data_IF_566555423826
#
_entry.id   IF_566555423826
#
_cell.length_a   1.000
_cell.length_b   1.000
_cell.length_c   1.000
_cell.angle_alpha   90.00
_cell.angle_beta   90.00
_cell.angle_gamma   90.00
#
_symmetry.space_group_name_H-M   'P 1'
#
loop_
_entity.id
_entity.type
_entity.pdbx_description
1 polymer ?
#
# COMPACT_ATOMS: atom_id res chain seq x y z
N UNK A 1 -7.81 -3.06 11.20
CA UNK A 1 -7.81 -2.42 9.42
C UNK A 1 -6.72 -3.11 8.71
N UNK A 2 -5.75 -2.61 9.04
CA UNK A 2 -3.97 -2.77 8.26
C UNK A 2 -4.08 -4.73 8.40
N UNK A 3 -3.87 -5.25 9.35
CA UNK A 3 -4.25 -7.14 10.11
C UNK A 3 -5.04 -7.78 8.91
N UNK A 4 -6.56 -7.03 8.40
CA UNK A 4 -7.48 -7.83 7.72
C UNK A 4 -6.60 -8.35 6.04
N UNK A 5 -5.59 -7.67 6.24
CA UNK A 5 -5.18 -7.84 4.65
C UNK A 5 -4.03 -8.19 4.42
N UNK A 6 -2.65 -7.54 5.61
CA UNK A 6 -1.90 -8.23 5.94
C UNK A 6 -1.46 -9.20 6.70
N UNK A 7 -2.37 -9.77 7.51
CA UNK A 7 -1.64 -10.92 8.59
C UNK A 7 -1.01 -10.06 9.46
N UNK A 8 0.12 -11.10 9.62
CA UNK A 8 1.74 -10.80 10.23
C UNK A 8 2.60 -11.01 8.81
N UNK A 9 2.79 -10.55 7.89
CA UNK A 9 2.87 -10.48 6.89
C UNK A 9 4.23 -8.84 7.07
N UNK A 10 3.61 -7.68 7.77
CA UNK A 10 3.93 -6.69 7.82
C UNK A 10 4.54 -6.63 9.54
N UNK A 11 5.64 -5.97 9.52
CA UNK A 11 6.09 -6.07 11.16
C UNK A 11 5.55 -4.04 11.18
N UNK A 12 4.46 -3.79 11.70
CA UNK A 12 3.70 -2.88 12.40
C UNK A 12 4.65 -2.09 13.60
N UNK A 13 5.35 -3.07 14.38
CA UNK A 13 6.00 -2.17 15.27
C UNK A 13 7.03 -1.47 14.59
N UNK A 14 7.40 -1.48 13.28
CA UNK A 14 8.77 -0.93 12.55
C UNK A 14 7.81 0.32 11.72
N UNK A 15 6.65 0.37 12.01
CA UNK A 15 6.12 1.69 10.67
C UNK A 15 6.16 2.48 11.80
N UNK A 16 6.27 3.97 10.91
CA UNK A 16 6.26 5.27 11.71
C UNK A 16 5.69 6.25 10.89
N UNK A 17 4.52 6.80 11.12
CA UNK A 17 3.13 7.97 10.06
C UNK A 17 3.96 9.33 10.30
N UNK A 18 4.20 9.66 9.35
CA UNK A 18 4.51 11.36 9.87
C UNK A 18 4.00 12.24 9.11
N UNK A 19 3.30 13.23 9.68
CA UNK A 19 2.53 14.27 9.68
C UNK A 19 3.58 15.66 8.79
N UNK A 20 4.22 15.19 7.61
CA UNK A 20 5.26 16.19 7.30
C UNK A 20 5.70 15.85 5.80
N UNK A 21 6.86 16.30 5.28
CA UNK A 21 7.22 16.17 4.09
C UNK A 21 8.37 15.55 4.45
N UNK A 22 8.96 14.33 3.40
CA UNK A 22 9.93 13.96 3.42
C UNK A 22 11.13 14.21 2.17
N UNK A 23 10.70 15.08 1.73
CA UNK A 23 11.48 16.43 0.97
C UNK A 23 11.21 17.49 0.65
N UNK A 24 11.28 18.58 0.33
CA UNK A 24 10.93 20.09 0.08
C UNK A 24 9.91 20.25 -1.03
N UNK A 25 9.87 19.25 -1.92
CA UNK A 25 9.12 19.28 -3.30
C UNK A 25 7.80 18.03 -3.70
N UNK A 26 7.68 17.62 -1.99
CA UNK A 26 6.39 17.05 -2.15
C UNK A 26 5.69 17.37 -2.46
N UNK A 27 4.80 16.33 -3.41
CA UNK A 27 3.49 17.00 -3.58
C UNK A 27 2.35 16.84 -2.96
N UNK A 28 1.50 18.22 -2.75
CA UNK A 28 0.35 18.11 -1.46
C UNK A 28 -0.40 16.83 -1.28
N UNK A 29 -1.16 16.46 -2.47
CA UNK A 29 -1.86 15.02 -2.51
C UNK A 29 -1.09 13.95 -2.04
N UNK A 30 0.09 13.38 -1.92
CA UNK A 30 1.16 12.34 -2.09
C UNK A 30 1.43 12.24 -0.55
N UNK A 31 1.28 10.69 -0.45
CA UNK A 31 2.03 10.30 1.12
C UNK A 31 3.56 9.75 -0.08
N UNK A 32 4.30 9.57 0.27
CA UNK A 32 5.57 8.84 0.96
C UNK A 32 6.41 7.73 1.68
N UNK A 33 6.53 6.85 0.79
CA UNK A 33 7.01 5.32 1.96
C UNK A 33 8.31 5.11 1.41
N UNK A 34 9.31 5.99 1.04
CA UNK A 34 10.07 5.67 0.44
C UNK A 34 11.22 4.69 1.47
N UNK A 35 11.37 4.70 2.73
CA UNK A 35 12.39 3.78 3.58
C UNK A 35 11.73 3.04 4.67
N UNK A 36 10.47 2.55 4.41
CA UNK A 36 9.49 1.77 5.57
C UNK A 36 8.43 2.48 6.35
N UNK A 37 8.94 4.17 6.04
CA UNK A 37 7.73 5.04 6.78
C UNK A 37 6.78 5.70 5.62
N UNK A 38 5.67 5.95 6.73
CA UNK A 38 4.76 6.92 5.61
C UNK A 38 4.82 8.33 5.96
N UNK A 39 4.93 9.53 4.84
CA UNK A 39 5.16 11.16 5.34
C UNK A 39 4.06 11.45 4.23
N UNK A 40 2.93 11.77 5.10
CA UNK A 40 2.17 12.44 4.22
C UNK A 40 2.28 14.18 4.42
N UNK A 41 1.95 14.80 3.32
CA UNK A 41 2.04 16.20 2.83
C UNK A 41 1.06 16.84 4.17
N UNK A 42 1.31 17.82 5.13
CA UNK A 42 0.81 18.31 5.68
C UNK A 42 -0.49 19.28 5.41
N UNK A 43 -0.34 19.65 3.93
CA UNK A 43 -1.46 20.32 3.33
C UNK A 43 -2.18 19.94 2.33
N UNK A 44 -2.15 18.15 2.53
CA UNK A 44 -2.07 17.53 1.65
C UNK A 44 -3.79 17.20 1.72
N UNK A 45 -4.35 16.74 3.15
CA UNK A 45 -5.44 15.76 3.59
C UNK A 45 -5.57 14.61 3.95
N UNK A 46 -4.28 13.87 3.59
CA UNK A 46 -4.25 12.43 3.52
C UNK A 46 -3.75 11.93 4.96
N UNK A 47 -3.22 12.97 5.80
CA UNK A 47 -3.19 12.29 7.49
C UNK A 47 -4.46 12.22 8.02
N UNK A 48 -4.16 11.38 9.05
CA UNK A 48 -5.35 11.24 10.06
C UNK A 48 -4.45 10.27 11.52
N UNK A 49 -5.02 10.79 12.41
CA UNK A 49 -4.81 10.00 13.92
C UNK A 49 -5.34 8.42 14.19
N UNK A 50 -6.41 8.51 12.96
CA UNK A 50 -6.91 7.00 13.22
C UNK A 50 -7.20 6.66 11.63
N UNK A 51 -6.80 6.17 10.89
CA UNK A 51 -7.36 5.82 9.37
C UNK A 51 -8.53 4.56 9.56
N UNK A 52 -8.58 4.10 10.57
CA UNK A 52 -9.92 3.20 10.59
C UNK A 52 -10.89 3.66 10.20
N UNK A 53 -11.11 5.08 10.53
CA UNK A 53 -12.49 6.03 10.95
C UNK A 53 -12.28 6.65 9.72
N UNK A 54 -12.02 6.93 9.13
CA UNK A 54 -12.04 7.55 7.52
C UNK A 54 -12.98 6.77 7.04
N UNK A 55 -12.72 7.82 5.37
CA UNK A 55 -13.57 7.21 4.20
C UNK A 55 -12.88 5.81 3.90
N UNK A 56 -13.81 5.08 3.12
CA UNK A 56 -13.55 4.20 2.46
C UNK A 56 -12.15 3.80 1.67
N UNK A 57 -12.06 5.02 0.76
CA UNK A 57 -11.24 5.53 0.07
C UNK A 57 -9.75 6.01 0.37
N UNK A 58 -9.74 6.89 1.60
CA UNK A 58 -8.66 7.25 2.56
C UNK A 58 -8.12 5.80 3.50
N UNK A 59 -8.67 5.02 3.41
CA UNK A 59 -8.49 3.69 4.18
C UNK A 59 -7.74 3.20 2.94
N UNK A 60 -8.51 2.37 1.72
CA UNK A 60 -7.76 2.41 0.50
C UNK A 60 -6.13 2.83 0.25
N UNK A 61 -6.10 3.98 0.60
CA UNK A 61 -5.17 4.78 0.13
C UNK A 61 -3.79 4.43 0.97
N UNK A 62 -3.97 4.61 2.17
CA UNK A 62 -3.52 4.33 3.16
C UNK A 62 -2.98 2.66 3.27
N UNK A 63 -3.93 2.02 2.52
CA UNK A 63 -3.10 0.19 2.18
C UNK A 63 -2.42 0.40 1.37
N UNK A 64 -2.54 1.36 0.30
CA UNK A 64 -1.68 1.45 -0.80
C UNK A 64 -0.03 1.73 -0.52
N UNK A 65 -0.35 2.42 0.08
CA UNK A 65 1.45 3.05 1.24
C UNK A 65 1.73 2.22 1.36
N UNK A 66 1.11 1.14 2.67
CA UNK A 66 1.43 -0.19 3.58
C UNK A 66 1.74 -0.87 2.74
N UNK A 67 1.16 -1.07 1.53
CA UNK A 67 2.25 -1.90 0.51
C UNK A 67 3.62 -1.87 0.24
N UNK A 68 4.09 -0.30 0.21
CA UNK A 68 5.37 -0.31 -0.15
C UNK A 68 5.93 -0.51 0.69
N UNK A 69 5.63 0.08 2.47
CA UNK A 69 6.48 -0.33 3.40
C UNK A 69 6.41 -1.77 3.34
N UNK A 70 5.39 -2.87 3.39
CA UNK A 70 5.50 -4.34 3.21
C UNK A 70 6.62 -4.45 1.92
N UNK A 71 7.07 -3.97 0.87
CA UNK A 71 7.96 -3.77 -0.15
C UNK A 71 9.42 -3.48 0.56
N UNK A 72 9.72 -2.34 1.71
CA UNK A 72 10.77 -2.00 1.64
C UNK A 72 10.92 -2.90 3.02
N UNK A 73 10.22 -3.45 3.73
CA UNK A 73 10.60 -4.66 4.46
C UNK A 73 11.18 -6.15 4.37
N UNK A 74 10.59 -6.49 2.70
CA UNK A 74 11.10 -7.63 2.38
C UNK A 74 12.18 -7.36 1.57
N UNK A 75 12.18 -6.41 0.95
CA UNK A 75 12.94 -6.27 -0.23
C UNK A 75 14.51 -5.15 0.50
N UNK A 76 14.40 -4.71 1.66
CA UNK A 76 15.43 -3.94 2.45
C UNK A 76 15.25 -2.55 2.09
N UNK A 77 15.64 -1.37 3.04
CA UNK A 77 15.75 -0.09 3.54
C UNK A 77 15.56 0.54 1.71
N UNK A 78 16.75 0.23 1.00
CA UNK A 78 16.64 0.95 -0.28
C UNK A 78 16.15 0.33 -1.63
N UNK A 79 15.20 -0.37 -1.27
CA UNK A 79 14.70 -1.42 -2.28
C UNK A 79 13.48 -0.34 -2.77
N UNK A 80 12.90 0.73 -2.43
CA UNK A 80 11.85 1.22 -3.33
C UNK A 80 12.75 2.18 -4.00
N UNK A 81 13.52 3.20 -3.05
CA UNK A 81 14.42 4.18 -4.31
C UNK A 81 15.57 3.54 -5.48
N UNK A 82 15.84 2.43 -5.11
CA UNK A 82 16.50 1.87 -6.23
C UNK A 82 15.61 1.21 -7.55
N UNK A 83 14.74 0.47 -7.23
CA UNK A 83 13.22 0.26 -8.14
C UNK A 83 12.25 0.85 -8.67
N UNK A 84 12.16 2.52 -7.50
CA UNK A 84 11.02 2.96 -8.47
C UNK A 84 11.58 3.80 -9.33
N UNK A 85 11.01 4.09 -10.63
CA UNK A 85 11.07 5.07 -11.56
C UNK A 85 10.29 5.97 -12.25
N UNK A 86 10.45 7.14 -12.77
CA UNK A 86 9.27 8.03 -12.64
C UNK A 86 8.28 7.64 -13.84
N UNK A 87 8.18 6.01 -14.74
CA UNK A 87 7.21 5.70 -15.18
C UNK A 87 6.59 4.56 -15.12
N UNK A 88 6.46 4.50 -13.21
CA UNK A 88 6.16 3.56 -13.10
C UNK A 88 4.36 3.15 -13.32
N UNK A 89 3.80 2.08 -13.50
CA UNK A 89 2.63 2.07 -13.33
C UNK A 89 1.41 1.61 -12.30
N UNK A 90 0.43 2.47 -12.56
CA UNK A 90 -0.47 2.21 -10.78
C UNK A 90 -1.49 1.11 -11.91
N UNK A 91 -2.18 1.27 -13.17
CA UNK A 91 -2.93 0.26 -14.06
C UNK A 91 -2.24 -0.97 -14.41
N UNK A 92 -2.97 -2.30 -13.78
CA UNK A 92 -2.82 -3.44 -13.93
C UNK A 92 -3.92 -3.84 -14.34
N UNK A 93 -3.61 -5.28 -15.48
CA UNK A 93 -4.64 -6.37 -15.97
C UNK A 93 -4.57 -7.52 -14.66
N UNK A 94 -5.38 -8.01 -14.63
CA UNK A 94 -5.14 -9.48 -13.92
C UNK A 94 -5.24 -10.85 -14.99
N UNK A 95 -4.40 -11.20 -14.91
CA UNK A 95 -4.03 -12.45 -16.24
C UNK A 95 -4.02 -13.81 -15.08
N UNK A 96 -4.38 -14.82 -15.61
CA UNK A 96 -4.29 -15.89 -14.87
C UNK A 96 -2.59 -16.65 -14.63
N UNK A 97 -2.45 -17.06 -13.83
CA UNK A 97 -0.90 -17.84 -13.77
C UNK A 97 -0.15 -16.89 -13.52
N UNK A 98 -0.52 -15.30 -14.14
CA UNK A 98 0.89 -14.10 -13.64
C UNK A 98 0.87 -13.83 -12.20
N UNK A 99 2.18 -14.50 -11.69
CA UNK A 99 2.48 -14.80 -10.11
C UNK A 99 2.51 -12.67 -9.70
N UNK A 100 2.09 -12.51 -8.46
CA UNK A 100 1.99 -10.96 -7.50
C UNK A 100 3.17 -10.79 -7.93
N UNK A 101 4.41 -11.19 -8.07
CA UNK A 101 5.76 -10.34 -7.77
C UNK A 101 6.29 -9.74 -9.18
N UNK A 102 5.34 -10.86 -10.45
CA UNK A 102 5.23 -10.05 -11.82
C UNK A 102 4.76 -8.71 -12.25
N UNK A 103 4.54 -8.39 -11.33
CA UNK A 103 3.32 -6.81 -11.38
C UNK A 103 4.81 -5.91 -11.06
N UNK A 104 4.26 -4.69 -11.24
CA UNK A 104 5.30 -3.44 -10.85
C UNK A 104 5.20 -3.04 -9.69
N UNK A 105 5.87 -2.39 -8.55
CA UNK A 105 5.48 -2.09 -7.81
C UNK A 105 4.71 -1.33 -7.50
N UNK A 106 3.97 -0.18 -8.13
CA UNK A 106 3.14 0.38 -7.69
C UNK A 106 1.68 -0.41 -8.29
N UNK A 107 1.90 -1.30 -9.58
CA UNK A 107 0.66 -2.62 -9.64
C UNK A 107 0.28 -3.04 -8.40
N UNK A 108 0.93 -4.05 -8.02
CA UNK A 108 1.14 -4.61 -6.59
C UNK A 108 0.37 -4.01 -5.13
N UNK A 109 0.69 -2.62 -4.97
CA UNK A 109 0.44 -1.78 -4.17
C UNK A 109 -1.33 -1.65 -4.65
N UNK A 110 -1.46 -1.26 -5.66
CA UNK A 110 -2.84 -1.00 -6.42
C UNK A 110 -3.97 -2.62 -6.27
N UNK A 111 -3.48 -3.21 -6.35
CA UNK A 111 -3.49 -4.73 -6.41
C UNK A 111 -4.33 -5.38 -4.70
N UNK A 112 -3.35 -5.04 -4.08
CA UNK A 112 -3.72 -5.03 -2.58
C UNK A 112 -4.69 -3.95 -2.27
N UNK A 113 -4.55 -2.70 -2.68
CA UNK A 113 -5.66 -1.75 -2.32
C UNK A 113 -7.29 -1.94 -2.71
N UNK A 114 -7.24 -2.78 -4.03
CA UNK A 114 -8.54 -3.18 -4.55
C UNK A 114 -8.97 -4.26 -3.83
N UNK A 115 -8.08 -5.29 -3.37
CA UNK A 115 -8.25 -6.64 -3.08
C UNK A 115 -8.84 -5.79 -1.14
N UNK A 116 -8.55 -5.33 -0.62
CA UNK A 116 -9.05 -4.92 0.68
C UNK A 116 -10.33 -4.00 0.29
N UNK A 117 -10.17 -3.08 -0.66
CA UNK A 117 -12.15 -2.65 -0.97
C UNK A 117 -12.91 -2.83 -1.72
N UNK A 118 -12.47 -3.86 -2.04
CA UNK A 118 -13.35 -5.26 -2.24
C UNK A 118 -14.01 -5.79 -1.51
N UNK A 119 -13.56 -5.96 -0.76
CA UNK A 119 -13.63 -7.59 0.66
C UNK A 119 -14.72 -6.32 1.69
N UNK A 120 -14.43 -5.02 1.31
CA UNK A 120 -15.57 -3.86 2.10
C UNK A 120 -17.02 -3.23 1.25
N UNK A 121 -17.09 -3.94 0.29
CA UNK A 121 -18.10 -4.10 -1.26
C UNK A 121 -17.85 -2.78 -1.76
N UNK A 122 -16.86 -2.33 -2.01
CA UNK A 122 -16.49 -1.26 -3.05
C UNK A 122 -16.66 -1.46 -4.42
N UNK A 123 -17.79 -1.36 -5.04
CA UNK A 123 -17.11 -1.12 -6.38
C UNK A 123 -16.04 -1.06 -7.13
N UNK A 124 -14.90 -2.02 -7.13
CA UNK A 124 -13.49 -1.93 -7.74
C UNK A 124 -13.15 -3.24 -8.55
N UNK A 125 -11.93 -3.37 -9.10
CA UNK A 125 -11.34 -4.48 -9.48
C UNK A 125 -11.54 -5.37 -8.01
N UNK A 126 -11.48 -6.83 -8.28
CA UNK A 126 -11.90 -7.94 -7.26
C UNK A 126 -10.22 -8.98 -7.55
N UNK A 127 -9.56 -8.44 -6.91
CA UNK A 127 -8.41 -9.75 -7.02
C UNK A 127 -8.32 -10.50 -6.25
N UNK A 128 -8.12 -11.67 -6.90
CA UNK A 128 -8.06 -13.11 -5.76
C UNK A 128 -6.61 -12.96 -4.79
N UNK A 129 -7.32 -13.41 -3.42
CA UNK A 129 -6.70 -13.59 -2.27
C UNK A 129 -5.73 -14.19 -2.33
N UNK A 130 -5.98 -15.19 -3.19
CA UNK A 130 -4.75 -16.53 -3.56
C UNK A 130 -3.59 -15.80 -3.82
N UNK A 131 -3.57 -14.87 -5.18
CA UNK A 131 -3.03 -14.07 -5.28
C UNK A 131 -1.73 -13.41 -4.60
N UNK A 132 -2.18 -12.96 -3.37
CA UNK A 132 -1.68 -11.85 -2.53
C UNK A 132 -0.72 -13.17 -1.45
N UNK A 133 0.86 -12.34 -2.01
CA UNK A 133 1.95 -13.12 -0.69
C UNK A 133 1.57 -13.27 0.32
N UNK A 134 0.34 -12.99 1.17
CA UNK A 134 0.30 -12.66 2.06
C UNK A 134 -1.59 -13.09 2.70
N UNK A 135 -1.72 -13.90 2.09
CA UNK A 135 -3.22 -14.18 1.49
C UNK A 135 -3.24 -15.88 2.60
N UNK A 136 -2.48 -16.18 3.63
CA UNK A 136 -2.69 -16.83 4.93
C UNK A 136 -3.18 -17.01 5.66
N UNK A 137 -4.16 -15.87 6.16
CA UNK A 137 -4.86 -15.83 7.00
C UNK A 137 -6.21 -16.24 6.85
N UNK A 138 -6.87 -17.26 7.30
CA UNK A 138 -7.96 -17.90 7.33
C UNK A 138 -9.01 -16.65 8.01
N UNK A 139 -9.59 -16.31 7.20
CA UNK A 139 -10.90 -15.61 7.70
C UNK A 139 -11.68 -16.25 8.85
N UNK A 140 -11.84 -15.74 9.85
CA UNK A 140 -12.87 -16.12 11.13
C UNK A 140 -13.97 -15.63 10.37
#
# INVERSE_FOLDING_TARGET
>A
MARSIFGDALDYSKVQLFEGKWWPFQPKRSAMAPMGNIWFHPDGGGWSEDFSRQSLSQQGFFIHELTHVWQTQKGGRFYLPLMRHPFCRYHYELKAGKPFGSYGLEQQAEIVRHRFLADRGAHVPCPPRDLLPFASCPVL
#
